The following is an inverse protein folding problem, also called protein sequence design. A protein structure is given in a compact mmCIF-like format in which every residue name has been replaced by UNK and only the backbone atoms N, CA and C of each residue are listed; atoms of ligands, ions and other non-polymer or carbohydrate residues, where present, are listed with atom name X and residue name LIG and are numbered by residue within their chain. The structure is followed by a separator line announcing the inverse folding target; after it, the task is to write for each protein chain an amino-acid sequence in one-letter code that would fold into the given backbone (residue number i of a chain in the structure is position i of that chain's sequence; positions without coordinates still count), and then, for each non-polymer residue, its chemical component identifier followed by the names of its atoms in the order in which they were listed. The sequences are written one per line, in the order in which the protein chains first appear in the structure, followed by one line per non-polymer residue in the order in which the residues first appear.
data_IF_578767482784
#
_entry.id   IF_578767482784
#
_cell.length_a   1.000
_cell.length_b   1.000
_cell.length_c   1.000
_cell.angle_alpha   90.00
_cell.angle_beta   90.00
_cell.angle_gamma   90.00
#
_symmetry.space_group_name_H-M   'P 1'
#
loop_
_entity.id
_entity.type
_entity.pdbx_description
1 polymer ?
#
# COMPACT_ATOMS: atom_id res chain seq x y z
N UNK A 1 -21.94 -10.09 17.32
CA UNK A 1 -20.61 -9.80 17.00
C UNK A 1 -20.14 -9.60 15.62
N UNK A 2 -20.51 -10.18 14.60
CA UNK A 2 -20.38 -10.10 12.91
C UNK A 2 -20.57 -8.45 12.19
N UNK A 3 -21.54 -8.00 12.28
CA UNK A 3 -22.77 -6.84 12.01
C UNK A 3 -22.49 -5.70 12.58
N UNK A 4 -21.43 -5.74 13.74
CA UNK A 4 -21.03 -4.71 14.77
C UNK A 4 -19.67 -3.60 13.89
N UNK A 5 -18.83 -4.80 14.01
CA UNK A 5 -17.52 -5.02 12.99
C UNK A 5 -17.23 -4.43 11.68
N UNK A 6 -18.13 -5.28 11.19
CA UNK A 6 -18.01 -4.55 9.53
C UNK A 6 -19.09 -2.72 9.97
N UNK A 7 -19.53 -2.82 10.20
CA UNK A 7 -20.43 -1.86 10.59
C UNK A 7 -19.01 -0.72 10.78
N UNK A 8 -18.26 -0.59 11.97
CA UNK A 8 -17.55 -0.05 12.80
C UNK A 8 -15.84 0.06 11.30
N UNK A 9 -16.13 -0.88 10.42
CA UNK A 9 -15.20 -1.15 9.29
C UNK A 9 -15.35 -0.09 8.86
N UNK A 10 -16.98 -0.20 8.08
CA UNK A 10 -17.18 1.17 7.04
C UNK A 10 -17.08 2.26 7.61
N UNK A 11 -17.82 2.67 8.76
CA UNK A 11 -17.84 4.11 9.48
C UNK A 11 -16.57 4.59 9.17
N UNK A 12 -15.14 3.98 9.79
CA UNK A 12 -14.02 4.57 10.13
C UNK A 12 -13.49 5.04 8.43
N UNK A 13 -13.69 3.97 7.51
CA UNK A 13 -13.19 3.48 6.18
C UNK A 13 -13.77 4.94 5.72
N UNK A 14 -14.93 5.33 5.83
CA UNK A 14 -15.68 6.37 5.20
C UNK A 14 -15.50 7.70 5.82
N UNK A 15 -15.08 7.56 7.18
CA UNK A 15 -14.57 8.96 7.82
C UNK A 15 -13.06 9.39 7.29
N UNK A 16 -12.16 8.48 7.11
CA UNK A 16 -11.28 8.53 6.51
C UNK A 16 -10.91 9.37 4.83
N UNK A 17 -11.88 8.46 4.32
CA UNK A 17 -12.24 8.92 2.94
C UNK A 17 -12.45 10.37 2.80
N UNK A 18 -13.24 11.06 3.84
CA UNK A 18 -13.58 12.51 4.10
C UNK A 18 -12.96 13.45 4.45
N UNK A 19 -12.17 12.83 4.64
CA UNK A 19 -10.63 13.43 5.30
C UNK A 19 -9.58 13.58 4.37
N UNK A 20 -9.51 12.60 3.65
CA UNK A 20 -8.69 12.29 1.91
C UNK A 20 -9.18 13.47 1.48
N UNK A 21 -10.73 13.73 0.78
CA UNK A 21 -11.11 14.48 -0.51
C UNK A 21 -10.83 15.52 -0.18
N UNK A 22 -10.23 16.36 0.63
CA UNK A 22 -10.05 17.55 1.62
C UNK A 22 -8.30 17.82 0.92
N UNK A 23 -7.56 16.89 0.60
CA UNK A 23 -6.08 16.91 0.73
C UNK A 23 -5.87 16.29 -0.82
N UNK A 24 -6.51 16.57 -1.84
CA UNK A 24 -6.17 15.74 -3.37
C UNK A 24 -5.79 16.65 -4.51
N UNK A 25 -5.56 17.80 -3.90
CA UNK A 25 -5.28 18.67 -5.03
C UNK A 25 -3.40 18.91 -5.32
N UNK A 26 -2.71 18.28 -4.81
CA UNK A 26 -1.69 18.04 -5.33
C UNK A 26 -0.66 16.02 -6.11
N UNK A 27 -2.03 15.68 -5.18
CA UNK A 27 -1.85 14.21 -5.25
C UNK A 27 -2.67 13.33 -6.07
N UNK A 28 -2.43 13.00 -7.42
CA UNK A 28 -3.51 11.96 -7.90
C UNK A 28 -3.28 10.07 -7.56
N UNK A 29 -4.29 9.47 -7.71
CA UNK A 29 -4.20 8.30 -7.36
C UNK A 29 -5.72 7.49 -8.09
N UNK A 30 -4.72 5.90 -8.50
CA UNK A 30 -5.83 5.05 -8.80
C UNK A 30 -5.70 3.63 -8.40
N UNK A 31 -6.69 3.01 -9.04
CA UNK A 31 -6.63 1.63 -8.28
C UNK A 31 -6.05 0.56 -9.43
N UNK A 32 -5.50 -0.55 -8.45
CA UNK A 32 -4.86 -1.50 -9.27
C UNK A 32 -5.07 -2.83 -8.77
N UNK A 33 -5.06 -3.58 -8.90
CA UNK A 33 -5.19 -5.19 -8.68
C UNK A 33 -4.30 -6.14 -8.71
N UNK A 34 -3.81 -6.94 -7.69
CA UNK A 34 -2.59 -7.54 -7.39
C UNK A 34 -3.39 -9.19 -6.99
N UNK A 35 -3.13 -9.79 -8.40
CA UNK A 35 -3.40 -11.28 -8.34
C UNK A 35 -2.84 -12.23 -7.37
N UNK A 36 -3.34 -12.41 -6.44
CA UNK A 36 -2.87 -13.41 -5.79
C UNK A 36 -3.36 -15.25 -5.96
N UNK A 37 -2.84 -16.80 -5.80
CA UNK A 37 -3.16 -17.66 -5.89
C UNK A 37 -4.69 -17.71 -5.77
N UNK A 38 -5.74 -17.46 -5.05
CA UNK A 38 -6.89 -17.66 -4.58
C UNK A 38 -7.50 -16.41 -4.42
N UNK A 39 -7.25 -15.27 -4.55
CA UNK A 39 -7.78 -13.92 -4.27
C UNK A 39 -7.37 -12.83 -4.93
N UNK A 40 -7.93 -11.68 -5.10
CA UNK A 40 -7.15 -10.40 -5.78
C UNK A 40 -7.05 -9.61 -4.52
N UNK A 41 -5.39 -8.77 -4.26
CA UNK A 41 -5.52 -7.98 -3.04
C UNK A 41 -5.51 -6.45 -4.06
N UNK A 42 -6.56 -5.47 -3.16
CA UNK A 42 -6.82 -4.16 -4.17
C UNK A 42 -5.61 -3.50 -3.71
N UNK A 43 -5.15 -2.52 -4.66
CA UNK A 43 -4.09 -1.57 -4.35
C UNK A 43 -4.59 -0.38 -4.84
N UNK A 44 -3.67 0.53 -4.37
CA UNK A 44 -3.80 1.60 -4.91
C UNK A 44 -2.20 2.87 -4.85
N UNK A 45 -2.22 3.55 -5.94
CA UNK A 45 -1.13 3.74 -6.53
C UNK A 45 -1.01 5.50 -6.20
N UNK A 46 -0.37 6.28 -5.01
CA UNK A 46 -0.55 7.52 -4.96
C UNK A 46 0.73 8.24 -5.77
N UNK A 47 0.53 9.32 -6.61
CA UNK A 47 1.41 10.15 -7.30
C UNK A 47 1.32 11.70 -6.85
N UNK A 48 2.36 12.20 -6.82
CA UNK A 48 2.52 13.35 -7.35
C UNK A 48 1.66 13.78 -8.65
N UNK A 49 0.85 15.12 -8.41
CA UNK A 49 0.41 15.10 -9.73
C UNK A 49 1.41 15.99 -11.18
N UNK A 50 2.25 16.52 -10.58
CA UNK A 50 2.84 17.29 -11.01
C UNK A 50 3.73 16.31 -12.20
N UNK A 51 4.07 15.90 -13.37
CA UNK A 51 5.05 15.70 -14.26
C UNK A 51 6.40 15.50 -13.56
N UNK A 52 7.00 14.53 -13.88
CA UNK A 52 8.62 14.46 -13.42
C UNK A 52 9.44 14.07 -14.40
N UNK A 53 10.75 14.51 -14.95
CA UNK A 53 11.61 14.02 -15.79
C UNK A 53 12.48 12.89 -15.42
N UNK A 54 12.36 12.88 -13.88
CA UNK A 54 13.48 11.72 -13.31
C UNK A 54 12.69 10.43 -12.61
N UNK A 55 12.84 9.37 -12.81
CA UNK A 55 11.87 8.03 -11.57
C UNK A 55 11.96 8.45 -10.84
N UNK A 56 10.82 8.21 -10.27
CA UNK A 56 10.56 8.21 -8.75
C UNK A 56 10.58 7.12 -7.53
N UNK A 57 11.08 7.48 -6.23
CA UNK A 57 10.93 6.25 -5.44
C UNK A 57 9.54 5.77 -5.41
N UNK A 58 10.09 4.09 -4.63
CA UNK A 58 8.49 3.75 -5.02
C UNK A 58 8.74 3.01 -3.01
N UNK A 59 7.48 3.53 -2.80
CA UNK A 59 7.05 2.79 -1.35
C UNK A 59 5.83 2.07 -1.03
N UNK A 60 6.33 0.76 -0.86
CA UNK A 60 4.85 0.11 -0.41
C UNK A 60 4.39 0.51 1.45
N UNK A 61 3.58 0.97 1.20
CA UNK A 61 3.01 1.44 2.34
C UNK A 61 1.73 0.66 3.03
N UNK A 62 2.15 0.27 4.58
CA UNK A 62 1.03 -0.76 5.14
C UNK A 62 0.33 -0.31 6.47
N UNK A 63 -1.23 -0.22 6.14
CA UNK A 63 -1.90 0.25 7.07
C UNK A 63 -2.04 -0.40 8.09
N UNK A 64 -2.09 0.05 9.72
CA UNK A 64 -2.61 -0.07 10.69
C UNK A 64 -4.03 -0.85 10.92
N UNK A 65 -4.74 -0.57 11.78
CA UNK A 65 -6.13 -1.47 12.33
C UNK A 65 -5.81 -2.60 12.99
N UNK A 66 -4.92 -2.89 13.61
CA UNK A 66 -4.78 -3.65 13.93
C UNK A 66 -5.61 -5.29 14.03
N UNK A 67 -4.75 -4.96 12.80
CA UNK A 67 -4.79 -6.46 11.58
C UNK A 67 -6.49 -6.55 11.26
N UNK A 68 -7.51 -5.64 12.01
CA UNK A 68 -8.80 -5.99 11.60
C UNK A 68 -9.14 -4.75 11.41
N UNK A 69 -9.05 -3.61 10.66
CA UNK A 69 -9.38 -2.40 10.43
C UNK A 69 -8.37 -1.93 9.41
N UNK A 70 -9.09 -0.92 8.08
CA UNK A 70 -8.55 -0.43 7.41
C UNK A 70 -8.77 -0.74 6.09
N UNK A 71 -8.16 -0.02 5.42
CA UNK A 71 -8.05 -0.33 3.69
C UNK A 71 -7.06 0.25 3.09
N UNK A 72 -7.05 0.75 1.78
CA UNK A 72 -5.73 1.27 1.24
C UNK A 72 -5.99 2.64 1.20
N UNK A 73 -6.76 3.21 2.07
CA UNK A 73 -6.86 4.54 2.37
C UNK A 73 -6.90 4.97 3.78
N UNK A 74 -6.74 4.20 4.59
CA UNK A 74 -6.65 3.94 6.28
C UNK A 74 -5.58 4.85 7.03
N UNK A 75 -4.43 5.11 6.36
CA UNK A 75 -3.31 5.69 6.90
C UNK A 75 -3.00 6.91 5.44
N UNK A 76 -3.77 7.28 4.60
CA UNK A 76 -3.43 8.22 3.74
C UNK A 76 -3.06 9.31 4.53
N UNK A 77 -2.96 9.90 5.93
CA UNK A 77 -2.28 11.02 5.94
C UNK A 77 -0.24 10.60 5.85
N UNK A 78 0.02 9.33 6.26
CA UNK A 78 1.15 8.81 5.72
C UNK A 78 1.61 9.12 4.29
N UNK A 79 0.81 8.00 3.70
CA UNK A 79 1.23 9.00 1.93
C UNK A 79 1.14 10.05 1.88
N UNK A 80 0.40 10.95 2.27
CA UNK A 80 0.71 12.43 2.17
C UNK A 80 1.66 13.29 2.24
N UNK A 81 2.38 12.41 2.99
CA UNK A 81 3.99 12.77 3.56
C UNK A 81 4.58 12.53 2.40
N UNK A 82 4.78 11.06 2.54
CA UNK A 82 5.36 10.70 1.39
C UNK A 82 5.36 11.21 -0.19
N UNK A 83 4.66 11.35 -1.04
CA UNK A 83 3.90 11.92 -1.87
C UNK A 83 4.14 13.78 -2.09
N UNK A 84 4.02 14.06 -1.26
CA UNK A 84 4.31 15.51 -1.23
C UNK A 84 5.16 16.33 -1.02
N UNK A 85 5.79 15.21 0.16
CA UNK A 85 7.70 16.13 0.85
C UNK A 85 8.64 15.00 0.23
N UNK A 86 8.55 13.92 -0.43
CA UNK A 86 9.80 13.13 -0.86
C UNK A 86 9.09 12.74 -2.35
N UNK A 87 8.76 13.50 -3.20
CA UNK A 87 7.88 12.90 -4.39
C UNK A 87 8.21 11.40 -5.18
N UNK A 88 7.50 10.64 -3.60
CA UNK A 88 7.27 9.50 -4.25
C UNK A 88 6.12 9.27 -4.43
N UNK A 89 6.15 7.75 -5.70
CA UNK A 89 5.10 6.85 -5.60
C UNK A 89 4.89 5.92 -4.50
N UNK A 90 3.83 5.86 -4.09
CA UNK A 90 3.22 5.25 -3.12
C UNK A 90 2.24 4.28 -3.03
N UNK A 91 2.44 2.59 -2.80
CA UNK A 91 1.62 1.69 -3.30
C UNK A 91 1.07 1.53 -1.44
N UNK A 92 -0.62 1.58 -1.68
CA UNK A 92 -1.09 1.26 -0.64
C UNK A 92 -2.01 -0.45 -0.60
N UNK A 93 -2.57 -1.17 0.37
CA UNK A 93 -3.04 -2.15 0.09
C UNK A 93 -4.04 -2.41 1.07
N UNK A 94 -5.12 -3.34 0.36
CA UNK A 94 -5.80 -4.23 1.20
C UNK A 94 -5.75 -5.08 1.79
N UNK A 95 -4.91 -5.50 2.90
CA UNK A 95 -4.42 -6.25 3.12
C UNK A 95 -5.59 -7.62 3.55
N UNK A 96 -5.68 -8.96 3.90
CA UNK A 96 -6.73 -9.39 4.14
C UNK A 96 -7.33 -9.41 6.08
N UNK A 97 -8.14 -8.76 6.46
CA UNK A 97 -8.22 -8.75 7.86
C UNK A 97 -8.66 -9.85 8.78
N UNK A 98 -8.49 -9.70 10.04
CA UNK A 98 -9.16 -10.68 11.07
C UNK A 98 -10.35 -10.36 11.80
N UNK A 99 -10.98 -10.81 11.98
CA UNK A 99 -10.66 -12.46 12.08
C UNK A 99 -11.40 -13.15 10.97
N UNK A 100 -11.64 -12.40 10.04
CA UNK A 100 -12.04 -13.39 8.28
C UNK A 100 -10.55 -14.31 8.47
N UNK A 101 -9.30 -13.54 7.84
CA UNK A 101 -8.47 -13.96 7.66
C UNK A 101 -7.07 -13.87 9.14
N UNK A 102 -7.03 -14.71 9.43
CA UNK A 102 -5.71 -14.52 10.46
C UNK A 102 -3.93 -14.70 9.90
N UNK A 103 -3.15 -14.65 11.40
CA UNK A 103 -1.98 -14.90 10.66
C UNK A 103 -1.45 -16.44 10.18
N UNK A 104 -1.09 -16.50 8.88
CA UNK A 104 -0.21 -15.48 8.18
C UNK A 104 -0.79 -15.29 6.78
N UNK A 105 -2.22 -15.11 6.54
CA UNK A 105 -2.89 -14.82 5.74
C UNK A 105 -2.68 -12.97 5.15
N UNK A 106 -2.90 -11.99 6.17
CA UNK A 106 -2.78 -10.59 5.82
C UNK A 106 -0.83 -10.55 5.28
N UNK A 107 -0.06 -10.87 6.10
CA UNK A 107 1.16 -11.01 5.85
C UNK A 107 1.58 -11.75 4.70
N UNK A 108 1.23 -12.70 4.06
CA UNK A 108 1.15 -13.47 2.32
C UNK A 108 0.57 -12.06 1.41
N UNK A 109 -0.17 -11.62 1.76
CA UNK A 109 -0.61 -11.13 1.21
C UNK A 109 0.25 -9.47 0.60
N UNK A 110 0.87 -8.85 1.94
CA UNK A 110 2.05 -7.61 1.82
C UNK A 110 2.61 -8.34 0.84
N UNK A 111 3.40 -9.54 1.36
CA UNK A 111 4.55 -10.60 0.51
C UNK A 111 4.41 -10.33 -0.84
N UNK A 112 3.11 -10.51 -1.32
CA UNK A 112 2.63 -10.98 -2.85
C UNK A 112 2.63 -9.63 -3.67
N UNK A 113 2.26 -8.60 -2.46
CA UNK A 113 1.95 -7.07 -3.17
C UNK A 113 3.57 -6.36 -3.42
N UNK A 114 4.37 -6.66 -2.27
CA UNK A 114 5.81 -6.16 -2.71
C UNK A 114 6.75 -7.11 -3.78
N UNK A 115 6.13 -8.08 -3.74
CA UNK A 115 6.85 -8.90 -4.76
C UNK A 115 6.41 -8.61 -6.72
N UNK A 116 4.78 -8.09 -5.91
CA UNK A 116 4.18 -7.39 -7.44
C UNK A 116 4.82 -6.00 -8.05
N UNK A 117 5.40 -5.38 -7.20
CA UNK A 117 5.34 -3.29 -6.95
C UNK A 117 6.44 -3.88 -8.50
N UNK A 118 7.32 -4.45 -7.88
CA UNK A 118 8.73 -3.92 -9.20
C UNK A 118 8.42 -4.83 -10.43
N UNK A 119 8.00 -5.90 -10.92
CA UNK A 119 7.45 -6.35 -11.99
C UNK A 119 6.48 -6.17 -12.85
N UNK A 120 5.93 -4.75 -12.30
CA UNK A 120 4.63 -4.28 -12.98
C UNK A 120 4.55 -2.30 -13.55
N UNK A 121 5.39 -2.04 -13.79
CA UNK A 121 5.17 -0.89 -13.70
C UNK A 121 4.56 -0.01 -15.20
N UNK A 122 3.86 -0.81 -15.68
CA UNK A 122 2.38 -0.08 -16.27
C UNK A 122 1.45 -0.04 -15.33
N UNK A 123 0.97 -0.75 -14.12
CA UNK A 123 0.34 -0.78 -13.12
C UNK A 123 0.18 0.25 -12.47
N UNK A 124 1.69 0.56 -11.99
CA UNK A 124 2.03 1.48 -11.17
C UNK A 124 2.28 2.90 -12.16
N UNK A 125 2.33 3.37 -13.33
CA UNK A 125 2.89 4.04 -14.04
C UNK A 125 1.64 3.98 -15.27
N UNK A 126 0.86 4.23 -15.61
CA UNK A 126 -0.64 4.01 -16.41
C UNK A 126 -0.34 5.06 -17.51
N UNK A 127 0.34 6.05 -17.35
CA UNK A 127 0.85 6.90 -18.57
C UNK A 127 2.34 6.22 -19.15
N UNK A 128 2.67 5.44 -19.28
CA UNK A 128 3.52 5.26 -19.91
C UNK A 128 5.21 6.04 -19.60
N UNK A 129 4.85 6.95 -17.98
CA UNK A 129 6.34 7.30 -17.51
C UNK A 129 7.09 5.69 -16.97
N UNK A 130 7.09 4.56 -17.74
CA UNK A 130 7.77 3.61 -17.40
C UNK A 130 9.50 3.77 -17.32
N UNK A 131 9.38 5.31 -17.08
CA UNK A 131 11.11 5.75 -16.41
C UNK A 131 11.01 5.31 -15.14
N UNK A 132 9.80 5.67 -14.45
CA UNK A 132 9.53 5.27 -13.07
C UNK A 132 10.44 4.19 -11.94
N UNK A 133 9.96 3.14 -12.20
CA UNK A 133 10.96 2.47 -11.52
C UNK A 133 12.32 1.95 -12.19
N UNK A 134 13.34 2.47 -11.30
CA UNK A 134 14.66 2.03 -12.24
C UNK A 134 14.60 0.84 -11.89
N UNK A 135 15.10 -0.44 -12.47
CA UNK A 135 15.53 -1.85 -11.80
C UNK A 135 16.38 -2.37 -11.10
N UNK A 136 17.22 -0.89 -10.70
CA UNK A 136 18.69 -0.55 -9.83
C UNK A 136 17.79 -0.23 -8.67
N UNK A 137 16.44 0.20 -8.61
CA UNK A 137 16.45 1.09 -6.83
C UNK A 137 15.43 0.19 -5.87
N UNK A 138 15.64 0.11 -4.23
CA UNK A 138 15.47 -0.40 -3.14
C UNK A 138 13.86 -0.18 -3.16
N UNK A 139 12.98 -0.77 -3.02
CA UNK A 139 11.17 -0.36 -2.59
C UNK A 139 11.31 -0.08 -1.02
N UNK A 140 11.38 1.07 -0.71
CA UNK A 140 10.78 1.64 0.49
C UNK A 140 9.68 0.85 1.52
N UNK A 141 9.56 0.41 2.15
CA UNK A 141 8.94 -0.45 3.22
C UNK A 141 8.61 0.53 4.17
N UNK A 142 7.10 0.80 4.42
CA UNK A 142 6.69 2.06 5.67
C UNK A 142 5.35 1.32 6.25
N UNK A 143 5.04 1.53 7.37
CA UNK A 143 3.83 0.79 7.94
C UNK A 143 3.64 1.93 9.29
N UNK A 144 2.16 1.86 9.76
CA UNK A 144 1.52 2.16 10.92
C UNK A 144 1.05 1.23 11.59
N UNK A 145 1.53 1.10 13.25
CA UNK A 145 0.48 0.44 14.01
C UNK A 145 1.02 -1.01 13.88
N UNK A 146 -0.09 -1.76 13.41
CA UNK A 146 -0.28 -3.29 12.86
C UNK A 146 0.02 -3.55 11.58
N UNK A 147 0.25 -2.44 10.94
CA UNK A 147 0.64 -2.39 9.31
C UNK A 147 2.37 -1.89 9.53
N UNK A 148 2.75 -1.53 10.39
CA UNK A 148 4.51 -0.91 11.08
C UNK A 148 5.01 -2.85 11.43
N UNK A 149 4.12 -3.42 11.99
CA UNK A 149 4.87 -5.27 12.50
C UNK A 149 4.26 -5.92 11.54
N UNK A 150 3.95 -5.77 10.20
CA UNK A 150 4.06 -6.24 9.53
C UNK A 150 5.30 -6.35 8.33
N UNK A 151 4.95 -4.35 8.22
CA UNK A 151 6.68 -4.15 7.45
C UNK A 151 7.71 -4.56 7.93
N UNK A 152 7.89 -4.57 9.16
CA UNK A 152 9.04 -4.91 9.61
C UNK A 152 9.23 -6.73 9.41
N UNK A 153 8.53 -7.65 9.51
CA UNK A 153 7.74 -8.94 9.39
C UNK A 153 8.24 -9.45 7.86
N UNK A 154 8.06 -8.39 7.02
CA UNK A 154 8.37 -8.76 5.75
C UNK A 154 10.17 -8.15 5.27
N UNK A 155 10.31 -7.26 5.72
CA UNK A 155 12.34 -6.93 5.70
C UNK A 155 13.13 -7.77 6.60
N UNK A 156 12.29 -8.65 7.57
CA UNK A 156 13.18 -10.04 8.27
C UNK A 156 13.04 -11.16 7.79
N UNK A 157 11.80 -11.46 6.75
CA UNK A 157 11.75 -12.60 5.96
C UNK A 157 12.47 -11.98 4.73
N UNK A 158 12.99 -10.83 4.31
CA UNK A 158 13.69 -10.71 3.24
C UNK A 158 14.83 -11.01 3.37
N UNK A 159 15.52 -10.68 4.10
CA UNK A 159 16.87 -10.94 4.58
C UNK A 159 17.58 -12.39 5.41
N UNK A 160 16.18 -13.15 5.52
CA UNK A 160 16.31 -14.86 5.62
C UNK A 160 16.98 -15.51 4.49
N UNK A 161 15.66 -15.13 3.62
CA UNK A 161 16.14 -16.26 1.83
C UNK A 161 16.94 -15.23 1.53
N UNK A 162 17.76 -14.53 1.67
CA UNK A 162 18.60 -13.75 0.91
C UNK A 162 20.48 -14.45 1.00
N UNK A 163 20.23 -15.19 2.50
CA UNK A 163 21.46 -15.36 3.41
C UNK A 163 21.63 -16.70 2.93
N UNK A 164 20.75 -17.23 2.27
CA UNK A 164 21.05 -19.15 1.47
C UNK A 164 20.85 -18.97 0.06
#
# INVERSE_FOLDING_TARGET
MSTDLQQTRAGLNAAVRNIWQQYTHEIVSHEASVPSENHVIPVRVWQPKYPTTHPRDVSLAIHGGGWSMGDEYADSFMVRALVQKLNMTVVTLDYRLSPETTYPGPFQDVLTVFKWVPNRPGAIYPDGESQGARPDHDIFVCGFSAGANLAAALLLHKNDTTAS
#
